data_IF_174285353168
#
_entry.id   IF_174285353168
#
_cell.length_a   1.000
_cell.length_b   1.000
_cell.length_c   1.000
_cell.angle_alpha   90.00
_cell.angle_beta   90.00
_cell.angle_gamma   90.00
#
_symmetry.space_group_name_H-M   'P 1'
#
loop_
_entity.id
_entity.type
_entity.pdbx_description
1 polymer ?
#
# COMPACT_ATOMS: atom_id res chain seq x y z
N UNK A 1 0.14 13.58 -3.02
CA UNK A 1 0.40 13.34 -1.66
C UNK A 1 0.52 12.26 -0.93
N UNK A 2 1.97 12.29 -0.26
CA UNK A 2 2.22 11.01 0.54
C UNK A 2 1.61 11.26 2.07
N UNK A 3 1.41 10.31 2.93
CA UNK A 3 1.50 10.17 4.31
C UNK A 3 2.45 9.39 4.67
N UNK A 4 2.96 9.42 6.06
CA UNK A 4 4.13 8.74 6.66
C UNK A 4 3.27 8.22 7.83
N UNK A 5 2.91 7.06 8.16
CA UNK A 5 2.56 6.32 9.49
C UNK A 5 3.06 6.10 10.11
N UNK A 6 3.69 5.77 11.54
CA UNK A 6 4.20 5.30 12.41
C UNK A 6 3.10 4.95 13.48
N UNK A 7 3.53 3.63 13.97
CA UNK A 7 2.42 2.38 14.85
C UNK A 7 3.09 2.55 16.54
N UNK A 8 2.24 1.80 17.34
CA UNK A 8 2.75 1.36 17.98
C UNK A 8 3.40 -0.02 18.05
N UNK A 9 4.34 -0.89 19.34
CA UNK A 9 4.69 -1.85 19.25
C UNK A 9 2.91 -3.00 18.99
N UNK A 10 3.47 -4.03 18.24
CA UNK A 10 2.35 -5.27 18.42
C UNK A 10 2.25 -5.66 19.30
N UNK A 11 1.18 -6.53 19.91
CA UNK A 11 0.54 -6.90 20.91
C UNK A 11 0.60 -8.42 21.06
N UNK A 12 0.70 -9.09 19.48
CA UNK A 12 1.03 -10.25 18.97
C UNK A 12 1.27 -10.03 17.64
N UNK A 13 1.87 -11.83 17.36
CA UNK A 13 2.73 -11.55 16.39
C UNK A 13 2.49 -11.50 15.05
N UNK A 14 2.58 -10.50 13.88
CA UNK A 14 1.72 -10.65 12.70
C UNK A 14 2.56 -11.17 11.95
N UNK A 15 2.04 -11.90 11.15
CA UNK A 15 2.09 -13.29 10.29
C UNK A 15 2.47 -12.66 8.54
N UNK A 16 3.23 -13.83 8.08
CA UNK A 16 4.04 -13.14 7.16
C UNK A 16 3.13 -13.26 5.70
N UNK A 17 1.80 -13.47 6.10
CA UNK A 17 0.52 -12.88 5.35
C UNK A 17 0.01 -11.90 5.59
N UNK A 18 0.20 -10.78 6.37
CA UNK A 18 -0.44 -9.74 6.58
C UNK A 18 -1.14 -8.74 6.14
N UNK A 19 -0.59 -8.42 4.42
CA UNK A 19 -1.17 -7.86 3.49
C UNK A 19 -2.49 -7.41 3.04
N UNK A 20 -3.18 -8.92 3.31
CA UNK A 20 -4.84 -9.13 3.14
C UNK A 20 -5.45 -7.89 4.77
N UNK A 21 -4.93 -7.95 5.56
CA UNK A 21 -5.09 -7.14 6.96
C UNK A 21 -5.01 -6.04 7.08
N UNK A 22 -3.34 -5.48 5.88
CA UNK A 22 -3.34 -4.07 5.73
C UNK A 22 -4.25 -3.70 4.83
N UNK A 23 -4.55 -4.44 4.03
CA UNK A 23 -5.82 -3.89 2.53
C UNK A 23 -7.08 -3.35 3.57
N UNK A 24 -7.36 -4.63 4.48
CA UNK A 24 -8.44 -4.27 5.02
C UNK A 24 -8.45 -2.89 5.92
N UNK A 25 -7.18 -2.67 6.99
CA UNK A 25 -7.10 -1.58 7.27
C UNK A 25 -7.56 -0.28 6.60
N UNK A 26 -6.93 -0.17 5.42
CA UNK A 26 -6.64 0.92 4.71
C UNK A 26 -8.22 1.13 4.12
N UNK A 27 -8.70 -0.07 3.59
CA UNK A 27 -10.28 0.17 3.30
C UNK A 27 -10.73 0.18 4.35
N UNK A 28 -10.88 0.60 5.85
CA UNK A 28 -11.51 0.75 6.77
C UNK A 28 -11.33 2.27 6.70
N UNK A 29 -10.30 2.70 7.23
CA UNK A 29 -10.11 4.25 6.69
C UNK A 29 -10.06 5.06 5.79
N UNK A 30 -10.39 4.39 4.38
CA UNK A 30 -10.95 4.83 3.19
C UNK A 30 -12.36 5.10 3.03
N UNK A 31 -12.97 4.41 3.68
CA UNK A 31 -14.78 4.03 4.13
C UNK A 31 -15.56 3.85 2.64
N UNK A 32 -16.63 3.51 2.97
CA UNK A 32 -17.66 3.70 1.71
C UNK A 32 -17.72 4.49 0.58
N UNK A 33 -16.86 4.50 -0.24
CA UNK A 33 -17.19 5.70 -1.40
C UNK A 33 -16.74 4.89 -3.24
N UNK A 34 -17.15 5.28 -3.97
CA UNK A 34 -16.71 4.93 -5.59
C UNK A 34 -15.10 3.98 -5.47
N UNK A 35 -14.56 4.43 -4.84
CA UNK A 35 -13.39 3.76 -5.26
C UNK A 35 -12.89 2.43 -5.48
N UNK A 36 -13.87 1.28 -4.14
CA UNK A 36 -13.86 -0.09 -4.62
C UNK A 36 -14.56 -0.20 -6.16
N UNK A 37 -15.25 0.52 -7.08
CA UNK A 37 -15.55 -0.07 -8.32
C UNK A 37 -15.24 0.35 -9.59
N UNK A 38 -13.82 1.55 -8.83
CA UNK A 38 -12.63 2.14 -10.40
C UNK A 38 -11.36 1.41 -10.34
N UNK A 39 -10.67 2.34 -10.97
CA UNK A 39 -8.70 2.03 -10.45
C UNK A 39 -8.36 2.71 -9.40
N UNK A 40 -8.15 1.64 -8.06
CA UNK A 40 -7.15 2.36 -7.12
C UNK A 40 -6.03 3.35 -7.51
N UNK A 41 -6.47 4.90 -7.21
CA UNK A 41 -5.36 5.91 -7.49
C UNK A 41 -4.64 6.18 -5.90
N UNK A 42 -4.60 4.99 -5.19
CA UNK A 42 -4.17 4.83 -4.08
C UNK A 42 -2.62 4.05 -4.09
N UNK A 43 -1.52 4.23 -3.43
CA UNK A 43 -0.78 2.77 -3.43
C UNK A 43 0.02 3.06 -2.27
N UNK A 44 0.42 1.80 -1.30
CA UNK A 44 0.94 2.04 -0.01
C UNK A 44 2.32 0.93 0.26
N UNK A 45 3.07 1.41 0.92
CA UNK A 45 4.46 0.24 1.24
C UNK A 45 4.14 -0.59 2.71
N UNK A 46 4.70 -1.68 2.42
CA UNK A 46 4.59 -3.01 3.52
C UNK A 46 5.59 -2.30 5.11
N UNK A 47 4.92 -2.93 5.98
CA UNK A 47 5.42 -2.28 6.96
C UNK A 47 6.57 -2.82 7.00
N UNK A 48 7.90 -1.35 7.67
CA UNK A 48 8.75 -1.38 7.97
C UNK A 48 9.38 -1.66 9.52
N UNK A 49 10.56 -2.27 9.71
CA UNK A 49 10.86 -2.19 11.36
C UNK A 49 10.43 -3.67 12.21
N UNK A 50 9.89 -4.60 11.27
CA UNK A 50 9.61 -5.75 12.00
C UNK A 50 11.33 -6.57 11.68
N UNK A 51 11.06 -7.56 13.05
CA UNK A 51 12.19 -8.83 13.55
C UNK A 51 11.25 -9.93 13.20
N UNK A 52 11.99 -10.99 12.39
CA UNK A 52 11.32 -12.32 12.52
C UNK A 52 11.52 -12.77 13.60
N UNK A 53 10.33 -13.39 13.82
CA UNK A 53 10.48 -14.26 15.16
C UNK A 53 9.79 -15.52 15.19
N UNK A 54 10.21 -16.54 14.78
CA UNK A 54 10.10 -18.00 14.13
C UNK A 54 9.34 -18.05 12.72
N UNK A 55 7.73 -17.82 12.22
CA UNK A 55 7.24 -17.98 11.61
C UNK A 55 6.63 -16.56 11.29
N UNK A 56 6.75 -15.92 12.01
CA UNK A 56 5.65 -14.12 11.96
C UNK A 56 7.00 -12.81 11.93
N UNK A 57 6.40 -12.05 11.95
CA UNK A 57 6.74 -10.72 12.65
C UNK A 57 6.78 -10.11 13.79
N UNK A 58 7.75 -9.73 14.15
CA UNK A 58 7.82 -8.70 16.04
C UNK A 58 8.22 -6.84 15.55
N UNK A 59 6.92 -6.33 15.91
CA UNK A 59 7.72 -4.85 15.67
C UNK A 59 8.12 -4.03 16.85
N UNK A 60 9.44 -4.29 17.73
CA UNK A 60 9.26 -4.43 19.03
C UNK A 60 9.30 -2.73 19.32
N UNK A 61 9.86 -1.81 18.32
CA UNK A 61 9.62 -0.51 18.31
C UNK A 61 8.74 0.20 17.30
N UNK A 62 7.06 -0.48 17.22
CA UNK A 62 6.19 -0.03 16.00
C UNK A 62 6.83 -0.20 14.71
N UNK A 63 5.99 -0.49 14.07
CA UNK A 63 6.11 -0.60 12.31
C UNK A 63 5.68 1.01 11.87
N UNK A 64 6.83 1.10 10.73
CA UNK A 64 6.53 2.39 9.89
C UNK A 64 6.03 1.84 8.47
N UNK A 65 4.95 2.59 7.77
CA UNK A 65 4.17 2.64 6.30
C UNK A 65 4.11 3.90 5.58
N UNK A 66 4.27 4.12 4.12
CA UNK A 66 3.38 5.32 3.63
C UNK A 66 1.89 4.48 2.55
N UNK A 67 1.34 5.90 2.71
CA UNK A 67 0.32 5.99 1.67
C UNK A 67 0.10 6.92 0.98
N UNK A 68 0.19 6.64 -0.12
CA UNK A 68 0.40 7.85 -1.42
C UNK A 68 -1.40 7.79 -2.16
N UNK A 69 -1.54 8.86 -2.25
CA UNK A 69 -3.18 9.25 -2.77
C UNK A 69 -2.63 10.01 -3.97
N UNK A 70 -3.17 9.99 -5.31
CA UNK A 70 -3.91 11.19 -6.18
C UNK A 70 -4.41 12.19 -5.65
N UNK A 71 -5.72 11.57 -5.25
CA UNK A 71 -6.96 12.59 -4.71
C UNK A 71 -6.84 13.59 -2.93
N UNK A 72 -6.25 14.70 -2.89
CA UNK A 72 -6.01 14.69 -1.70
C UNK A 72 -7.26 15.08 -1.31
N UNK A 73 -8.41 15.22 -1.26
CA UNK A 73 -9.80 14.71 -0.36
C UNK A 73 -10.06 13.27 0.00
N UNK A 74 -9.60 12.20 -0.23
CA UNK A 74 -9.58 11.04 -0.03
C UNK A 74 -8.31 10.71 1.11
N UNK A 75 -7.20 11.83 0.93
CA UNK A 75 -5.88 11.99 1.96
C UNK A 75 -6.03 12.26 3.51
N UNK A 76 -7.39 13.52 3.22
CA UNK A 76 -7.49 14.38 3.93
C UNK A 76 -9.06 13.69 4.94
N UNK A 77 -9.58 12.59 4.01
CA UNK A 77 -10.34 11.99 4.45
C UNK A 77 -9.99 10.63 5.84
N UNK A 78 -8.95 9.98 5.28
CA UNK A 78 -7.99 9.14 5.25
C UNK A 78 -7.31 9.27 6.74
N UNK A 79 -7.15 10.86 6.95
CA UNK A 79 -6.03 11.13 8.26
C UNK A 79 -7.39 11.38 9.58
N UNK A 80 -8.27 12.09 8.86
CA UNK A 80 -9.44 12.10 9.61
C UNK A 80 -10.08 10.46 10.31
N UNK A 81 -10.55 9.68 9.51
CA UNK A 81 -10.53 7.96 9.69
C UNK A 81 -9.92 7.56 10.66
N UNK A 82 -8.33 7.79 10.31
CA UNK A 82 -7.39 7.28 11.31
C UNK A 82 -7.45 8.18 13.03
N UNK A 83 -7.39 9.33 12.61
CA UNK A 83 -7.63 9.86 14.04
C UNK A 83 -8.87 9.40 14.75
N UNK A 84 -9.79 9.37 14.17
CA UNK A 84 -11.18 8.77 14.67
C UNK A 84 -10.84 7.38 15.55
N UNK A 85 -10.02 6.41 14.58
CA UNK A 85 -10.14 5.14 14.72
C UNK A 85 -8.44 4.38 14.06
N UNK A 86 -7.58 4.86 15.33
CA UNK A 86 -6.07 4.43 14.73
C UNK A 86 -6.15 3.08 15.10
N UNK A 87 -7.25 2.24 15.30
CA UNK A 87 -7.03 0.60 15.18
C UNK A 87 -6.08 -0.53 13.89
N UNK A 88 -5.05 -1.21 14.06
CA UNK A 88 -4.78 -1.89 12.92
C UNK A 88 -5.04 -3.43 13.54
N UNK A 89 -4.54 -4.30 13.22
CA UNK A 89 -4.43 -5.82 13.10
C UNK A 89 -3.31 -5.78 14.41
N UNK A 90 -3.44 -6.99 14.89
CA UNK A 90 -2.02 -7.74 16.36
C UNK A 90 -2.14 -6.97 17.00
N UNK A 91 -2.76 -5.45 17.75
CA UNK A 91 -2.58 -4.41 18.31
C UNK A 91 -1.08 -3.37 17.79
N UNK A 92 -1.25 -3.36 16.59
CA UNK A 92 -0.82 -1.84 15.99
C UNK A 92 -1.75 -1.20 16.03
N UNK A 93 -1.28 0.47 16.58
CA UNK A 93 -2.47 1.43 16.41
C UNK A 93 -0.97 2.41 16.48
N UNK A 94 -1.73 3.25 15.28
CA UNK A 94 -1.36 4.67 14.94
C UNK A 94 -0.92 5.47 15.99
N UNK A 95 0.48 6.09 15.62
CA UNK A 95 0.82 6.86 16.69
C UNK A 95 1.15 8.34 16.27
N UNK A 96 1.43 8.03 14.93
CA UNK A 96 1.88 9.31 14.20
C UNK A 96 1.66 9.30 12.82
N UNK A 97 1.52 10.63 12.33
CA UNK A 97 1.61 10.56 10.68
C UNK A 97 2.23 12.01 10.11
N UNK A 98 2.66 12.04 9.50
CA UNK A 98 3.92 12.86 8.23
C UNK A 98 3.02 12.83 7.36
N UNK A 99 2.80 14.43 6.94
CA UNK A 99 2.34 14.63 6.05
C UNK A 99 3.28 15.45 4.86
N UNK A 100 4.00 14.56 3.47
CA UNK A 100 5.42 14.66 2.74
C UNK A 100 3.80 15.59 1.58
N UNK A 101 4.65 16.60 1.14
CA UNK A 101 4.07 17.16 -0.61
C UNK A 101 4.43 16.40 -1.53
N UNK A 102 3.82 16.61 -3.13
CA UNK A 102 4.31 15.92 -3.51
C UNK A 102 5.62 15.83 -4.25
N UNK A 103 6.80 15.55 -4.12
CA UNK A 103 7.97 15.93 -4.94
C UNK A 103 7.41 16.73 -6.28
N UNK A 104 8.98 17.51 -6.66
CA UNK A 104 8.65 17.87 -8.41
C UNK A 104 9.39 16.59 -8.87
N UNK A 105 8.80 15.89 -9.56
CA UNK A 105 9.32 14.99 -10.17
C UNK A 105 9.99 15.37 -11.86
N UNK A 106 10.03 16.61 -12.44
CA UNK A 106 10.60 17.40 -13.39
C UNK A 106 12.39 17.03 -13.46
N UNK A 107 12.84 16.09 -14.30
CA UNK A 107 13.88 15.79 -14.70
C UNK A 107 14.29 14.50 -13.79
N UNK A 108 13.31 13.51 -13.56
CA UNK A 108 13.57 12.78 -12.74
C UNK A 108 13.65 11.41 -14.01
N UNK A 109 13.91 11.07 -14.33
CA UNK A 109 14.41 9.62 -15.53
C UNK A 109 14.37 8.12 -14.98
N UNK A 110 14.72 8.35 -13.38
CA UNK A 110 14.28 7.09 -12.87
C UNK A 110 13.68 6.68 -11.36
N UNK A 111 13.17 5.78 -11.55
CA UNK A 111 12.34 5.45 -10.06
C UNK A 111 12.47 3.92 -9.64
N UNK A 112 12.79 3.73 -8.46
CA UNK A 112 12.95 2.67 -7.65
C UNK A 112 11.61 2.48 -7.24
N UNK A 113 10.96 0.89 -7.54
CA UNK A 113 10.22 0.42 -6.50
C UNK A 113 10.84 0.13 -5.30
N UNK A 114 9.63 0.84 -4.07
CA UNK A 114 9.81 0.45 -2.73
C UNK A 114 9.29 -0.59 -2.41
N UNK A 115 8.17 -1.72 -3.12
CA UNK A 115 8.10 -3.13 -3.04
C UNK A 115 8.27 -3.63 -4.09
N UNK A 116 8.03 -4.87 -3.84
CA UNK A 116 7.58 -6.69 -5.20
C UNK A 116 7.00 -5.62 -5.99
N UNK A 117 7.06 -6.03 -7.49
CA UNK A 117 5.95 -5.62 -8.50
C UNK A 117 5.42 -6.84 -8.96
N UNK A 118 4.30 -7.20 -8.79
CA UNK A 118 4.09 -8.08 -9.73
C UNK A 118 2.74 -8.24 -10.87
N UNK A 119 2.12 -9.10 -12.03
CA UNK A 119 1.01 -8.04 -12.37
C UNK A 119 0.10 -9.66 -12.72
N UNK A 120 -1.14 -9.16 -12.38
CA UNK A 120 -2.08 -10.65 -12.47
C UNK A 120 -2.58 -10.63 -13.87
N UNK A 121 -2.79 -11.58 -14.39
CA UNK A 121 -3.72 -11.43 -15.94
C UNK A 121 -5.05 -12.51 -16.25
N UNK A 122 -6.17 -12.66 -16.07
CA UNK A 122 -6.28 -13.63 -16.84
C UNK A 122 -6.35 -14.08 -17.81
N UNK A 123 -5.76 -15.14 -18.61
CA UNK A 123 -5.78 -15.56 -19.69
C UNK A 123 -7.21 -16.04 -20.22
N UNK A 124 -7.21 -16.64 -21.37
CA UNK A 124 -8.25 -16.94 -22.71
C UNK A 124 -8.82 -18.20 -21.93
N UNK A 125 -8.15 -18.93 -21.80
CA UNK A 125 -8.28 -20.48 -20.95
C UNK A 125 -9.30 -19.88 -19.52
N UNK A 126 -9.02 -18.46 -18.59
CA UNK A 126 -9.67 -18.53 -17.73
C UNK A 126 -8.89 -18.59 -16.18
N UNK A 127 -7.93 -19.04 -16.86
CA UNK A 127 -6.69 -18.99 -15.28
C UNK A 127 -6.33 -17.54 -15.17
N UNK A 128 -5.70 -17.42 -14.23
CA UNK A 128 -4.97 -16.15 -13.73
C UNK A 128 -3.36 -16.76 -13.91
N UNK A 129 -2.51 -15.82 -14.33
CA UNK A 129 -1.26 -15.67 -15.00
C UNK A 129 -0.79 -14.91 -13.80
N UNK A 130 0.84 -15.12 -13.22
CA UNK A 130 1.12 -13.68 -12.39
C UNK A 130 2.59 -13.62 -13.06
N UNK A 131 3.23 -12.23 -13.61
CA UNK A 131 3.89 -12.25 -14.02
C UNK A 131 5.39 -11.16 -13.35
N UNK A 132 6.60 -11.51 -12.95
CA UNK A 132 7.14 -11.13 -12.22
C UNK A 132 8.41 -10.26 -13.14
N UNK A 133 9.34 -9.83 -12.80
CA UNK A 133 10.27 -8.58 -12.83
C UNK A 133 10.90 -9.82 -13.66
N UNK A 134 11.65 -11.06 -14.04
CA UNK A 134 12.11 -11.86 -14.89
C UNK A 134 11.20 -12.19 -15.94
N UNK A 135 9.74 -12.21 -15.87
CA UNK A 135 9.23 -12.42 -17.71
C UNK A 135 9.25 -11.27 -18.10
N UNK A 136 9.84 -11.75 -19.64
CA UNK A 136 10.05 -11.38 -20.23
C UNK A 136 8.89 -9.90 -20.98
N UNK A 137 7.70 -10.36 -20.74
CA UNK A 137 6.18 -9.71 -20.82
C UNK A 137 5.70 -9.09 -19.77
N UNK A 138 6.80 -8.43 -19.11
CA UNK A 138 6.74 -8.17 -17.69
C UNK A 138 6.40 -6.36 -17.86
N UNK A 139 7.38 -5.85 -18.80
CA UNK A 139 7.54 -4.38 -18.52
C UNK A 139 6.25 -3.92 -19.96
N UNK A 140 6.01 -4.62 -20.89
CA UNK A 140 5.17 -4.24 -21.38
C UNK A 140 3.81 -4.00 -20.41
N UNK A 141 3.14 -5.01 -19.99
CA UNK A 141 2.34 -5.00 -19.35
C UNK A 141 2.44 -4.36 -18.03
N UNK A 142 2.87 -3.71 -17.70
CA UNK A 142 3.27 -2.44 -16.39
C UNK A 142 3.08 -0.85 -17.47
N UNK A 143 3.62 -1.05 -18.83
CA UNK A 143 3.47 -0.10 -19.31
C UNK A 143 1.88 0.20 -20.00
N UNK A 144 1.48 -1.04 -20.48
CA UNK A 144 -0.35 -1.03 -20.73
C UNK A 144 -0.90 -0.42 -18.88
N UNK A 145 -0.47 -1.10 -18.00
CA UNK A 145 -1.13 -0.78 -16.81
C UNK A 145 -1.15 0.77 -16.76
N UNK A 146 0.12 1.04 -16.56
CA UNK A 146 0.08 2.24 -16.06
C UNK A 146 -0.53 3.65 -17.70
N UNK A 147 -0.52 3.16 -18.43
CA UNK A 147 -1.13 3.96 -19.55
C UNK A 147 -2.47 4.35 -19.25
N UNK A 148 -3.42 2.81 -18.48
CA UNK A 148 -4.94 2.70 -18.44
C UNK A 148 -4.98 3.96 -17.76
N UNK A 149 -4.12 3.42 -16.20
CA UNK A 149 -4.29 4.30 -15.00
C UNK A 149 -4.08 6.34 -15.57
N UNK A 150 -3.39 6.70 -16.53
CA UNK A 150 -3.73 7.58 -16.68
C UNK A 150 -4.58 8.67 -17.78
N UNK A 151 -5.14 7.29 -17.94
CA UNK A 151 -6.59 7.81 -19.06
C UNK A 151 -7.79 8.04 -18.25
N UNK A 152 -7.73 7.75 -17.17
CA UNK A 152 -9.08 7.83 -16.00
C UNK A 152 -8.53 9.39 -15.15
#
# INVERSE_FOLDING_TARGET
MRIHISTTKNTCLVPFDYQQKLVGTIHKWIGNNSIHDSISLYSFSWLKGGEKVSNALNFPNGATMFLSFYDDVIMRRVIKSILDDSEMFCGLSVTNITIDDTPSLENKELFYCASPIFIKRKMEDGSIKQFTYDDEQTSALLKETLTAKMRE
#
